data_IF_470228678325
#
_entry.id   IF_470228678325
#
_cell.length_a   1.000
_cell.length_b   1.000
_cell.length_c   1.000
_cell.angle_alpha   90.00
_cell.angle_beta   90.00
_cell.angle_gamma   90.00
#
_symmetry.space_group_name_H-M   'P 1'
#
loop_
_entity.id
_entity.type
_entity.pdbx_description
1 polymer ?
#
# COMPACT_ATOMS: atom_id res chain seq x y z
N UNK A 1 9.76 -5.58 4.74
CA UNK A 1 8.83 -6.60 4.39
C UNK A 1 9.61 -7.08 3.50
N UNK A 2 10.58 -8.01 3.39
CA UNK A 2 10.88 -9.03 2.76
C UNK A 2 10.01 -10.26 2.79
N UNK A 3 10.38 -11.28 1.92
CA UNK A 3 9.83 -12.27 1.99
C UNK A 3 10.27 -14.18 2.96
N UNK A 4 11.36 -13.36 3.06
CA UNK A 4 12.11 -14.15 4.19
C UNK A 4 11.55 -13.59 5.53
N UNK A 5 11.70 -12.67 5.98
CA UNK A 5 11.05 -11.81 6.98
C UNK A 5 9.77 -12.52 7.20
N UNK A 6 8.71 -12.53 6.52
CA UNK A 6 7.00 -13.06 6.22
C UNK A 6 7.01 -14.52 6.39
N UNK A 7 8.05 -15.08 6.13
CA UNK A 7 8.31 -16.52 6.00
C UNK A 7 8.95 -16.97 7.66
N UNK A 8 9.52 -16.34 8.23
CA UNK A 8 10.00 -16.29 9.62
C UNK A 8 9.11 -16.14 10.56
N UNK A 9 8.21 -14.96 10.29
CA UNK A 9 7.05 -14.38 11.19
C UNK A 9 5.90 -15.62 10.90
N UNK A 10 5.79 -15.90 9.89
CA UNK A 10 4.90 -17.57 9.66
C UNK A 10 5.05 -18.79 9.88
N UNK A 11 6.37 -18.83 9.81
CA UNK A 11 7.03 -20.60 10.68
C UNK A 11 6.49 -21.01 9.39
N UNK A 12 6.89 -20.63 8.20
CA UNK A 12 7.07 -21.14 6.35
C UNK A 12 8.60 -21.04 5.67
N UNK A 13 8.58 -22.01 5.44
CA UNK A 13 9.95 -21.80 4.35
C UNK A 13 9.46 -20.56 2.99
N UNK A 14 10.45 -19.97 3.12
CA UNK A 14 10.18 -19.14 1.83
C UNK A 14 9.54 -19.32 0.43
N UNK A 15 9.97 -20.97 0.28
CA UNK A 15 9.45 -20.99 -1.44
C UNK A 15 8.29 -21.65 -1.37
N UNK A 16 7.55 -21.71 -0.22
CA UNK A 16 6.36 -22.16 -0.04
C UNK A 16 5.45 -21.28 -0.22
N UNK A 17 5.67 -20.09 0.23
CA UNK A 17 4.85 -18.94 0.02
C UNK A 17 5.29 -17.95 -1.53
N UNK A 18 6.59 -18.44 -2.32
CA UNK A 18 6.59 -18.19 -3.13
C UNK A 18 5.68 -19.37 -3.91
N UNK A 19 5.68 -20.32 -4.20
CA UNK A 19 4.94 -21.60 -4.75
C UNK A 19 3.67 -21.00 -4.59
N UNK A 20 2.75 -20.67 -3.65
CA UNK A 20 1.77 -19.85 -3.41
C UNK A 20 1.11 -18.84 -4.05
N UNK A 21 2.53 -17.74 -4.16
CA UNK A 21 1.80 -16.54 -4.48
C UNK A 21 1.90 -16.86 -6.66
N UNK A 22 2.76 -17.73 -6.97
CA UNK A 22 3.03 -18.28 -8.16
C UNK A 22 2.39 -18.86 -9.11
N UNK A 23 1.75 -19.91 -8.10
CA UNK A 23 0.58 -20.96 -8.46
C UNK A 23 -0.79 -20.53 -8.63
N UNK A 24 -0.92 -19.54 -7.30
CA UNK A 24 -2.68 -19.20 -7.67
C UNK A 24 -2.88 -17.72 -8.07
N UNK A 25 -2.36 -16.97 -8.00
CA UNK A 25 -2.40 -15.43 -8.05
C UNK A 25 -1.43 -15.02 -9.39
N UNK A 26 -0.64 -15.57 -9.85
CA UNK A 26 0.27 -15.31 -11.03
C UNK A 26 1.39 -13.76 -10.66
N UNK A 27 1.34 -13.45 -9.59
CA UNK A 27 1.74 -12.34 -8.67
C UNK A 27 2.79 -12.57 -7.85
N UNK A 28 4.13 -11.76 -7.73
CA UNK A 28 5.58 -11.85 -7.09
C UNK A 28 4.86 -11.25 -5.19
N UNK A 29 5.97 -11.61 -4.41
CA UNK A 29 5.68 -11.52 -3.44
C UNK A 29 5.66 -9.47 -3.22
N UNK A 30 6.73 -9.48 -4.14
CA UNK A 30 6.72 -7.50 -4.26
C UNK A 30 5.16 -7.05 -4.59
N UNK A 31 4.54 -7.58 -5.29
CA UNK A 31 3.44 -7.06 -5.81
C UNK A 31 2.46 -6.88 -5.14
N UNK A 32 2.47 -8.42 -3.94
CA UNK A 32 1.59 -7.97 -2.75
C UNK A 32 1.58 -7.46 -1.75
N UNK A 33 2.72 -7.08 -1.47
CA UNK A 33 3.16 -6.04 -0.43
C UNK A 33 2.99 -4.49 -1.27
N UNK A 34 3.14 -4.59 -2.30
CA UNK A 34 2.83 -3.10 -2.80
C UNK A 34 1.00 -2.84 -2.72
N UNK A 35 0.40 -4.02 -2.78
CA UNK A 35 -0.90 -3.42 -2.91
C UNK A 35 -1.03 -3.63 -1.89
N UNK A 36 -0.87 -3.75 -0.50
CA UNK A 36 -1.41 -3.65 0.65
C UNK A 36 -0.89 -2.18 1.13
N UNK A 37 0.36 -2.38 1.44
CA UNK A 37 0.74 -0.94 1.42
C UNK A 37 0.03 0.56 0.46
N UNK A 38 -0.45 -0.21 -0.59
CA UNK A 38 -1.31 0.97 -1.53
C UNK A 38 -2.93 1.42 -0.84
N UNK A 39 -3.54 0.02 0.00
CA UNK A 39 -5.15 0.13 0.23
C UNK A 39 -4.56 0.38 1.64
N UNK A 40 -3.60 0.66 2.39
CA UNK A 40 -3.33 1.85 3.70
C UNK A 40 -2.90 2.89 3.13
N UNK A 41 -2.19 2.77 2.03
CA UNK A 41 -2.04 4.53 1.55
C UNK A 41 -3.43 5.19 1.56
N UNK A 42 -4.33 4.77 0.63
CA UNK A 42 -5.42 4.99 0.64
C UNK A 42 -6.26 5.50 1.77
N UNK A 43 -6.18 4.34 2.99
CA UNK A 43 -7.06 4.74 3.96
C UNK A 43 -6.31 5.20 4.86
N UNK A 44 -5.38 5.90 5.25
CA UNK A 44 -5.20 6.58 5.96
C UNK A 44 -4.82 8.41 5.20
N UNK A 45 -5.35 8.22 4.10
CA UNK A 45 -5.40 9.92 2.93
C UNK A 45 -7.11 9.58 3.08
N UNK A 46 -7.50 9.21 2.80
CA UNK A 46 -9.64 9.19 3.49
C UNK A 46 -9.48 9.24 5.22
N UNK A 47 -8.77 8.70 5.69
CA UNK A 47 -9.46 8.53 7.74
C UNK A 47 -8.68 9.56 8.11
N UNK A 48 -7.98 9.73 7.76
CA UNK A 48 -6.96 10.87 8.57
C UNK A 48 -6.34 12.13 8.12
N UNK A 49 -5.76 13.00 9.39
CA UNK A 49 -5.28 14.03 8.95
C UNK A 49 -3.61 14.40 8.57
N UNK A 50 -3.17 13.18 8.65
CA UNK A 50 -1.43 12.73 8.39
C UNK A 50 -1.42 13.76 7.25
N UNK A 51 -0.11 14.52 7.18
CA UNK A 51 0.29 14.86 6.19
C UNK A 51 0.82 13.86 5.29
N UNK A 52 1.15 13.94 3.36
CA UNK A 52 1.65 13.09 3.03
C UNK A 52 3.09 12.85 3.15
N UNK A 53 3.92 13.24 3.97
CA UNK A 53 5.16 13.11 4.59
C UNK A 53 5.17 11.82 5.52
N UNK A 54 4.51 12.43 6.63
CA UNK A 54 4.08 11.21 8.01
C UNK A 54 3.06 9.36 7.16
N UNK A 55 2.49 10.19 6.22
CA UNK A 55 2.08 8.51 5.48
C UNK A 55 3.47 8.23 4.71
N UNK A 56 4.27 8.97 4.16
CA UNK A 56 5.43 7.90 3.47
C UNK A 56 6.17 7.57 4.46
N UNK A 57 6.24 8.24 5.47
CA UNK A 57 7.19 7.41 6.66
C UNK A 57 6.83 6.19 7.57
N UNK A 58 4.96 6.25 7.70
CA UNK A 58 4.50 4.86 7.83
C UNK A 58 4.78 4.12 7.44
N UNK A 59 4.45 4.03 5.73
CA UNK A 59 4.45 3.33 5.04
C UNK A 59 6.36 2.98 4.63
N UNK A 60 7.33 3.20 5.39
CA UNK A 60 8.66 3.10 5.27
C UNK A 60 9.34 3.57 4.07
N UNK A 61 8.90 4.21 3.64
CA UNK A 61 9.63 5.02 1.97
C UNK A 61 10.53 5.96 2.43
N UNK A 62 11.55 5.79 1.90
CA UNK A 62 12.92 6.86 2.68
C UNK A 62 12.87 8.28 2.46
N UNK A 63 11.46 8.33 1.49
CA UNK A 63 11.59 9.73 1.29
C UNK A 63 10.09 9.93 0.83
N UNK A 64 9.43 11.25 0.25
CA UNK A 64 7.67 11.60 0.11
C UNK A 64 7.94 11.42 -1.36
N UNK A 65 8.81 12.00 -2.18
CA UNK A 65 9.23 11.73 -3.65
C UNK A 65 8.80 10.31 -3.76
N UNK A 66 9.50 9.20 -3.53
CA UNK A 66 9.24 7.58 -3.67
C UNK A 66 7.90 7.05 -3.51
N UNK A 67 7.09 7.87 -2.36
CA UNK A 67 5.83 7.55 -1.84
C UNK A 67 5.43 8.17 -3.12
N UNK A 68 5.01 9.38 -3.17
CA UNK A 68 4.48 9.75 -4.74
C UNK A 68 4.10 9.07 -5.94
N UNK A 69 5.72 8.74 -5.97
CA UNK A 69 5.51 7.90 -7.28
C UNK A 69 5.29 6.82 -7.23
N UNK A 70 5.38 6.34 -6.56
CA UNK A 70 4.83 4.83 -6.17
C UNK A 70 3.10 5.01 -6.35
N UNK A 71 2.40 5.76 -5.51
CA UNK A 71 1.39 6.21 -5.65
C UNK A 71 0.45 6.04 -6.85
N UNK A 72 1.43 7.31 -7.24
CA UNK A 72 0.46 7.23 -8.86
C UNK A 72 1.08 6.70 -9.58
N UNK A 73 1.70 5.34 -9.29
CA UNK A 73 1.81 4.21 -10.56
C UNK A 73 0.30 3.80 -10.52
N UNK A 74 0.16 3.28 -9.67
CA UNK A 74 -0.86 2.71 -9.23
C UNK A 74 -2.32 3.25 -9.30
N UNK A 75 -2.59 4.48 -8.85
CA UNK A 75 -3.41 5.43 -8.47
C UNK A 75 -3.88 6.22 -9.81
N UNK A 76 -2.83 6.22 -10.70
CA UNK A 76 -2.76 7.39 -11.65
C UNK A 76 -2.94 8.79 -11.21
N UNK A 77 -3.04 9.09 -10.21
CA UNK A 77 -3.08 10.38 -9.38
C UNK A 77 -2.36 11.02 -8.05
N UNK A 78 -1.95 12.00 -7.89
CA UNK A 78 -1.15 12.09 -6.49
C UNK A 78 -1.48 11.55 -5.39
N UNK A 79 -1.19 11.26 -4.57
CA UNK A 79 -1.85 11.85 -2.76
C UNK A 79 -2.85 12.17 -2.75
N UNK A 80 -2.15 13.17 -2.85
CA UNK A 80 -2.78 14.73 -2.05
C UNK A 80 -3.92 14.91 -3.10
N UNK A 81 -3.85 15.14 -4.69
CA UNK A 81 -5.02 14.76 -5.43
C UNK A 81 -6.35 14.17 -5.04
N UNK A 82 -5.97 12.76 -5.11
CA UNK A 82 -6.49 11.84 -4.52
C UNK A 82 -7.43 11.90 -3.37
N UNK A 83 -6.87 12.56 -2.17
CA UNK A 83 -7.30 13.08 -0.82
C UNK A 83 -8.34 13.91 -1.09
N UNK A 84 -8.39 14.94 -1.85
CA UNK A 84 -9.24 16.18 -2.16
C UNK A 84 -10.33 15.67 -3.24
N UNK A 85 -10.05 14.42 -4.14
CA UNK A 85 -11.16 14.10 -4.64
C UNK A 85 -12.05 13.70 -4.16
N UNK A 86 -11.43 12.46 -2.63
CA UNK A 86 -12.42 11.38 -2.06
C UNK A 86 -12.81 11.92 -0.83
N UNK A 87 -12.04 12.32 -0.31
CA UNK A 87 -11.99 12.58 1.37
C UNK A 87 -13.43 13.22 1.64
N UNK A 88 -14.35 13.76 0.64
CA UNK A 88 -15.28 14.42 0.84
C UNK A 88 -16.74 13.74 0.29
N UNK A 89 -16.52 12.37 -0.66
CA UNK A 89 -17.35 11.45 -0.98
C UNK A 89 -18.03 10.47 0.22
N UNK A 90 -17.64 10.45 1.12
CA UNK A 90 -17.86 9.10 1.73
C UNK A 90 -18.88 9.77 2.71
N UNK A 91 -18.87 11.52 3.14
CA UNK A 91 -20.41 12.05 3.84
C UNK A 91 -21.74 11.58 3.01
N UNK A 92 -21.45 11.40 1.98
CA UNK A 92 -23.22 11.51 0.65
C UNK A 92 -23.29 10.08 1.36
N UNK A 93 -22.72 8.88 1.19
CA UNK A 93 -23.06 7.50 1.21
C UNK A 93 -23.97 7.23 2.78
N UNK A 94 -23.31 7.59 3.72
CA UNK A 94 -23.92 7.33 4.96
C UNK A 94 -25.67 8.40 5.29
N UNK A 95 -26.27 8.73 4.50
CA UNK A 95 -27.28 9.90 4.52
C UNK A 95 -28.30 8.83 3.41
#
# INVERSE_FOLDING_TARGET
>A
MTLTECAEQLNYHPSYIWKILKAERNMTFTDLVNLEKLETAKELLLNTELSIAEISEQLSYANTQNFIRFFSKYVDSTPGKYRKEHKGQEDKSRL
#
